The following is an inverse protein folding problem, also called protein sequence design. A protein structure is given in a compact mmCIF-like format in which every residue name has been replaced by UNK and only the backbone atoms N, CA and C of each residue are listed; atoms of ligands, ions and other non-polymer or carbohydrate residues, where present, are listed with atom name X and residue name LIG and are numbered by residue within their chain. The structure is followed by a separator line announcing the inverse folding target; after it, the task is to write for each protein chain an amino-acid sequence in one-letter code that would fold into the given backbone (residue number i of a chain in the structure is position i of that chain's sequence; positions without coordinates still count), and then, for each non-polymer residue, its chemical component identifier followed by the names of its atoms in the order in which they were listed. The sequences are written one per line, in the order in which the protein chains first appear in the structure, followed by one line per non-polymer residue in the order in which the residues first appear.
data_IF_857342213101
#
_entry.id   IF_857342213101
#
_cell.length_a   1.000
_cell.length_b   1.000
_cell.length_c   1.000
_cell.angle_alpha   90.00
_cell.angle_beta   90.00
_cell.angle_gamma   90.00
#
_symmetry.space_group_name_H-M   'P 1'
#
loop_
_entity.id
_entity.type
_entity.pdbx_description
1 polymer ?
#
# COMPACT_ATOMS: atom_id res chain seq x y z
N UNK A 1 -4.20 -3.26 -20.53
CA UNK A 1 -3.19 -3.01 -19.92
C UNK A 1 -3.07 -4.19 -19.04
N UNK A 2 -1.97 -4.26 -18.25
CA UNK A 2 -1.92 -5.53 -17.11
C UNK A 2 -1.60 -5.00 -16.13
N UNK A 3 -3.07 -5.13 -15.12
CA UNK A 3 -3.29 -4.45 -13.75
C UNK A 3 -2.87 -5.46 -13.00
N UNK A 4 -1.68 -5.46 -12.04
CA UNK A 4 -1.48 -6.65 -11.47
C UNK A 4 -2.64 -5.93 -9.87
N UNK A 5 -3.49 -7.08 -9.66
CA UNK A 5 -3.99 -6.94 -7.88
C UNK A 5 -2.99 -7.20 -6.75
N UNK A 6 -3.46 -6.49 -5.86
CA UNK A 6 -2.39 -6.15 -5.06
C UNK A 6 -3.15 -6.49 -3.89
N UNK A 7 -4.39 -6.77 -3.48
CA UNK A 7 -5.48 -6.88 -2.77
C UNK A 7 -6.41 -7.33 -3.56
N UNK A 8 -7.13 -8.89 -3.10
CA UNK A 8 -8.56 -9.31 -3.55
C UNK A 8 -9.08 -8.65 -2.70
N UNK A 9 -8.96 -8.98 -1.42
CA UNK A 9 -10.15 -8.24 -0.26
C UNK A 9 -10.30 -6.67 -0.36
N UNK A 10 -10.05 -6.46 -0.62
CA UNK A 10 -9.96 -4.75 -1.11
C UNK A 10 -10.26 -3.97 -2.27
N UNK A 11 -9.66 -5.55 -3.20
CA UNK A 11 -9.58 -4.62 -4.31
C UNK A 11 -8.75 -3.83 -5.37
N UNK A 12 -7.48 -3.48 -4.21
CA UNK A 12 -6.31 -2.68 -4.51
C UNK A 12 -5.50 -3.49 -5.95
N UNK A 13 -5.58 -2.70 -7.11
CA UNK A 13 -4.73 -3.00 -8.15
C UNK A 13 -3.65 -1.68 -8.36
N UNK A 14 -2.17 -2.39 -9.06
CA UNK A 14 -0.98 -1.50 -9.48
C UNK A 14 -1.43 -1.89 -10.89
N UNK A 15 -1.54 -0.41 -12.12
CA UNK A 15 -1.45 -0.90 -13.28
C UNK A 15 -0.07 -0.96 -13.93
N UNK A 16 0.65 -2.02 -14.62
CA UNK A 16 1.43 -2.08 -14.93
C UNK A 16 2.85 -2.81 -14.22
N UNK A 17 2.19 -3.14 -12.97
CA UNK A 17 2.82 -3.67 -12.07
C UNK A 17 2.79 -5.29 -12.44
N UNK A 18 4.86 -5.74 -12.32
CA UNK A 18 5.12 -7.01 -12.45
C UNK A 18 5.37 -7.48 -11.40
N UNK A 19 4.67 -8.43 -11.20
CA UNK A 19 4.82 -9.72 -9.77
C UNK A 19 6.09 -9.71 -9.90
N UNK A 20 6.80 -9.83 -8.58
CA UNK A 20 8.01 -10.43 -7.99
C UNK A 20 8.10 -11.45 -7.10
N UNK A 21 6.71 -11.26 -5.90
CA UNK A 21 6.55 -11.98 -4.83
C UNK A 21 4.81 -11.97 -4.68
N UNK A 22 4.34 -12.74 -4.13
CA UNK A 22 2.71 -13.21 -3.45
C UNK A 22 2.92 -13.99 -2.32
N UNK A 23 2.57 -13.17 -1.09
CA UNK A 23 2.79 -13.63 0.74
C UNK A 23 1.15 -13.47 1.01
N UNK A 24 1.25 -14.67 1.99
CA UNK A 24 0.21 -14.47 2.75
C UNK A 24 0.34 -14.68 4.04
N UNK A 25 0.37 -14.08 5.09
CA UNK A 25 0.96 -14.07 6.26
C UNK A 25 -0.69 -13.59 7.11
N UNK A 26 -1.10 -14.99 7.76
CA UNK A 26 -2.91 -14.69 8.00
C UNK A 26 -3.83 -14.30 7.47
N UNK A 27 -4.32 -13.19 7.95
CA UNK A 27 -5.22 -12.01 6.93
C UNK A 27 -4.17 -10.87 6.36
N UNK A 28 -3.07 -10.88 6.09
CA UNK A 28 -2.10 -9.70 5.34
C UNK A 28 -1.43 -10.40 3.95
N UNK A 29 -2.47 -9.83 2.73
CA UNK A 29 -1.99 -9.57 1.83
C UNK A 29 -0.52 -8.85 1.45
N UNK A 30 0.32 -9.74 1.18
CA UNK A 30 1.39 -9.08 1.18
C UNK A 30 1.96 -9.03 -0.95
N UNK A 31 2.33 -8.22 -1.61
CA UNK A 31 2.46 -8.24 -2.25
C UNK A 31 3.97 -7.78 -2.92
N UNK A 32 4.87 -8.22 -3.52
CA UNK A 32 6.25 -7.55 -4.11
C UNK A 32 6.32 -7.12 -5.41
N UNK A 33 6.34 -6.34 -5.95
CA UNK A 33 6.06 -6.03 -7.65
C UNK A 33 7.22 -4.46 -7.76
N UNK A 34 7.22 -5.07 -8.99
CA UNK A 34 8.56 -3.78 -9.77
C UNK A 34 7.53 -2.92 -10.95
N UNK A 35 8.07 -1.56 -11.10
CA UNK A 35 7.71 -1.48 -12.63
C UNK A 35 8.31 -1.72 -13.58
N UNK A 36 8.04 -1.72 -14.70
CA UNK A 36 9.09 -1.22 -16.68
C UNK A 36 9.70 -0.51 -16.42
N UNK A 37 10.67 0.49 -16.32
CA UNK A 37 11.15 1.74 -16.57
C UNK A 37 10.46 2.63 -17.59
N UNK A 38 9.76 1.59 -18.84
CA UNK A 38 8.91 3.01 -19.07
C UNK A 38 7.70 3.33 -19.04
N UNK A 39 7.18 2.21 -17.94
CA UNK A 39 6.37 2.73 -17.42
C UNK A 39 5.32 3.98 -17.33
N UNK A 40 4.32 4.47 -17.94
CA UNK A 40 3.85 5.94 -17.70
C UNK A 40 3.06 5.67 -15.94
N UNK A 41 2.77 4.62 -15.40
CA UNK A 41 2.57 3.80 -14.35
C UNK A 41 4.04 4.51 -13.10
N UNK A 42 4.66 4.36 -13.35
CA UNK A 42 5.78 4.61 -12.64
C UNK A 42 5.57 5.73 -11.73
N UNK A 43 5.47 5.09 -10.31
CA UNK A 43 5.52 6.40 -9.18
C UNK A 43 6.83 7.33 -8.93
N UNK A 44 6.70 8.58 -8.80
CA UNK A 44 7.90 9.37 -8.57
C UNK A 44 8.50 9.45 -7.20
N UNK A 45 7.94 9.12 -6.57
CA UNK A 45 7.84 8.92 -5.05
C UNK A 45 6.81 7.31 -4.32
N UNK A 46 7.24 7.14 -3.25
CA UNK A 46 6.43 6.02 -2.27
C UNK A 46 5.77 6.40 -1.92
N UNK A 47 5.38 7.79 -1.49
CA UNK A 47 4.05 8.70 -0.91
C UNK A 47 2.89 8.92 -2.54
N UNK A 48 3.26 9.08 -3.86
CA UNK A 48 2.82 8.79 -4.67
C UNK A 48 2.46 7.83 -5.34
N UNK A 49 2.74 6.60 -4.81
CA UNK A 49 1.99 4.85 -4.88
C UNK A 49 1.20 4.81 -3.86
N UNK A 50 1.72 5.63 -2.42
CA UNK A 50 0.82 5.18 -1.23
C UNK A 50 -0.58 5.90 -1.42
N UNK A 51 -0.11 6.92 -1.98
CA UNK A 51 -1.82 7.80 -2.20
C UNK A 51 -2.82 7.73 -3.56
N UNK A 52 -1.99 6.78 -4.41
CA UNK A 52 -2.71 6.61 -5.20
C UNK A 52 -3.43 5.37 -4.72
N UNK A 53 -3.39 4.55 -3.97
CA UNK A 53 -3.97 3.14 -3.31
C UNK A 53 -4.87 3.65 -2.39
N UNK A 54 -4.35 4.88 -1.83
CA UNK A 54 -5.54 5.25 -1.08
C UNK A 54 -6.56 5.62 -1.90
N UNK A 55 -6.36 6.52 -2.70
CA UNK A 55 -7.54 7.24 -3.73
C UNK A 55 -8.63 5.93 -4.10
N UNK A 56 -8.15 4.79 -4.33
CA UNK A 56 -8.47 3.56 -4.50
C UNK A 56 -9.54 3.04 -3.62
N UNK A 57 -9.36 3.20 -2.31
CA UNK A 57 -10.03 2.79 -1.62
C UNK A 57 -11.24 4.01 -1.31
N UNK A 58 -10.94 5.11 -1.00
CA UNK A 58 -11.66 5.80 -0.76
C UNK A 58 -12.85 6.53 -2.28
N UNK A 59 -12.36 5.54 -3.41
CA UNK A 59 -13.19 5.51 -4.23
C UNK A 59 -14.58 4.43 -4.07
N UNK A 60 -13.76 3.31 -3.04
CA UNK A 60 -14.91 2.34 -2.71
C UNK A 60 -15.57 2.55 -1.44
N UNK A 61 -15.38 4.19 -0.89
CA UNK A 61 -16.13 4.39 0.70
C UNK A 61 -15.53 4.62 1.54
N UNK A 62 -14.42 3.84 1.60
CA UNK A 62 -13.41 3.89 2.73
C UNK A 62 -12.53 5.22 2.86
N UNK A 63 -13.04 6.08 4.46
CA UNK A 63 -12.79 7.02 4.51
C UNK A 63 -11.62 7.16 5.42
N UNK A 64 -10.68 8.03 5.29
CA UNK A 64 -9.09 8.40 5.67
C UNK A 64 -9.17 8.15 7.63
N UNK A 65 -8.21 7.56 8.18
CA UNK A 65 -8.45 7.61 9.78
C UNK A 65 -6.87 8.47 9.92
N UNK A 66 -5.97 7.49 9.86
CA UNK A 66 -5.05 8.10 9.53
C UNK A 66 -3.38 8.00 8.20
N UNK A 67 -2.79 8.89 8.36
CA UNK A 67 -1.67 8.22 7.43
C UNK A 67 0.05 8.85 8.30
N UNK A 68 0.85 8.44 7.76
CA UNK A 68 2.20 8.63 8.29
C UNK A 68 3.15 8.35 6.85
N UNK A 69 4.06 9.07 6.70
CA UNK A 69 5.32 8.83 5.58
C UNK A 69 6.15 9.02 6.34
N UNK A 70 7.06 8.20 6.28
CA UNK A 70 8.76 8.38 7.22
C UNK A 70 9.37 8.19 6.34
N UNK A 71 10.34 8.97 5.15
CA UNK A 71 11.00 9.19 4.66
C UNK A 71 12.46 8.60 4.76
N UNK A 72 12.66 8.23 6.15
CA UNK A 72 14.37 8.01 6.94
C UNK A 72 14.15 7.22 7.87
N UNK A 73 12.75 6.46 8.48
CA UNK A 73 12.87 5.28 9.34
C UNK A 73 14.52 4.55 9.92
N UNK A 74 15.40 5.07 10.92
CA UNK A 74 16.57 4.57 11.07
C UNK A 74 15.96 3.40 10.98
N UNK A 75 17.10 2.24 10.36
CA UNK A 75 16.12 0.89 10.56
C UNK A 75 16.22 0.14 9.74
N UNK A 76 14.83 1.06 8.23
CA UNK A 76 13.62 -0.01 7.60
C UNK A 76 13.46 0.98 6.87
N UNK A 77 14.68 1.85 6.08
CA UNK A 77 13.74 2.84 4.57
C UNK A 77 12.69 3.09 4.59
N UNK A 78 12.15 4.28 3.61
CA UNK A 78 11.14 4.81 3.70
C UNK A 78 9.70 4.43 3.62
N UNK A 79 8.99 4.79 4.45
CA UNK A 79 7.78 3.90 4.37
C UNK A 79 6.64 4.72 4.21
N UNK A 80 5.43 4.16 4.16
CA UNK A 80 4.06 4.71 3.93
C UNK A 80 2.73 4.14 4.52
N UNK A 81 2.46 4.72 5.31
CA UNK A 81 1.55 3.87 6.40
C UNK A 81 -0.10 4.23 6.04
N UNK A 82 -0.93 3.63 5.55
CA UNK A 82 -2.29 4.85 5.47
C UNK A 82 -3.64 3.59 6.01
N UNK A 83 -4.49 4.00 6.85
CA UNK A 83 -5.61 3.52 7.65
C UNK A 83 -6.77 3.81 6.78
N UNK A 84 -7.67 2.96 6.56
CA UNK A 84 -9.01 3.77 6.36
C UNK A 84 -10.06 2.94 6.67
N UNK A 85 -11.49 3.59 6.99
CA UNK A 85 -12.73 2.58 7.21
C UNK A 85 -13.69 2.91 6.86
N UNK A 86 -14.91 1.89 6.55
CA UNK A 86 -15.87 2.06 6.01
C UNK A 86 -16.54 1.29 7.11
N UNK A 87 -17.72 2.23 7.66
CA UNK A 87 -18.18 1.66 9.18
C UNK A 87 -17.73 0.81 9.57
N UNK A 88 -18.06 -0.58 10.05
CA UNK A 88 -17.23 -1.29 10.91
C UNK A 88 -16.38 -2.26 10.44
N UNK A 89 -15.93 -1.65 9.03
CA UNK A 89 -14.71 -2.40 7.80
C UNK A 89 -13.58 -2.01 8.53
N UNK A 90 -12.54 -1.66 8.52
CA UNK A 90 -11.11 -1.01 8.45
C UNK A 90 -10.13 -1.84 7.35
N UNK A 91 -9.12 -1.06 7.00
CA UNK A 91 -8.01 -1.16 6.16
C UNK A 91 -6.89 -0.60 6.55
N UNK A 92 -5.40 -1.06 6.65
CA UNK A 92 -4.09 -1.06 6.35
C UNK A 92 -3.92 -1.01 5.22
N UNK A 93 -2.91 0.07 4.85
CA UNK A 93 -1.78 -0.31 3.93
C UNK A 93 -0.51 -0.03 4.34
N UNK A 94 -0.03 -0.89 4.19
CA UNK A 94 1.93 -0.60 4.43
C UNK A 94 2.66 -0.81 3.34
N UNK A 95 3.32 0.45 2.80
CA UNK A 95 4.08 0.47 1.41
C UNK A 95 5.67 0.45 1.99
N UNK A 96 6.90 -0.11 1.37
CA UNK A 96 7.97 0.43 1.27
C UNK A 96 8.60 -0.17 0.12
N UNK A 97 10.28 0.70 -0.17
CA UNK A 97 10.43 -0.11 -1.13
C UNK A 97 11.21 -1.27 -0.97
N UNK A 98 11.55 -2.25 -2.12
CA UNK A 98 12.76 -3.31 -2.03
C UNK A 98 13.85 -2.30 -2.25
N UNK A 99 15.13 -3.74 -1.65
CA UNK A 99 16.17 -3.16 -2.22
C UNK A 99 16.73 -3.47 -4.01
N UNK A 100 15.46 -2.29 -4.28
CA UNK A 100 15.90 -2.78 -6.00
C UNK A 100 15.35 -1.85 -6.61
N UNK A 101 15.93 -1.57 -7.61
CA UNK A 101 14.89 -0.11 -8.18
C UNK A 101 13.66 -0.43 -8.99
N UNK A 102 12.72 0.90 -8.64
CA UNK A 102 11.70 0.72 -8.94
C UNK A 102 10.91 -0.53 -7.89
N UNK A 103 11.25 -0.85 -7.06
CA UNK A 103 10.57 -2.40 -6.35
C UNK A 103 9.94 -1.71 -5.08
N UNK A 104 8.67 -2.28 -4.85
CA UNK A 104 8.33 -2.15 -3.61
C UNK A 104 7.41 -3.41 -3.06
N UNK A 105 7.22 -2.83 -1.60
CA UNK A 105 6.29 -4.07 -0.95
C UNK A 105 5.17 -3.69 -0.58
N UNK A 106 4.24 -4.25 -0.72
CA UNK A 106 2.70 -3.76 0.06
C UNK A 106 2.02 -4.79 0.22
N UNK A 107 1.70 -4.39 1.91
CA UNK A 107 0.89 -4.91 2.72
C UNK A 107 -0.23 -4.38 3.18
N UNK A 108 -1.49 -5.25 2.81
CA UNK A 108 -2.28 -4.82 3.08
C UNK A 108 -3.73 -6.13 4.24
N UNK A 109 -4.03 -5.23 4.89
CA UNK A 109 -4.50 -6.00 5.96
C UNK A 109 -5.81 -5.28 6.84
N UNK A 110 -6.94 -5.86 7.04
CA UNK A 110 -8.15 -5.47 7.98
C UNK A 110 -7.13 -4.47 9.40
N UNK A 111 -7.55 -3.30 9.52
CA UNK A 111 -7.27 -2.87 10.34
C UNK A 111 -8.35 -2.42 11.81
N UNK A 112 -8.21 -1.84 12.97
CA UNK A 112 -9.11 -1.01 13.23
C UNK A 112 -10.07 0.23 12.60
N UNK A 113 -10.91 0.16 12.83
CA UNK A 113 -11.81 1.21 12.00
C UNK A 113 -11.50 2.60 12.74
N UNK A 114 -10.95 2.33 13.86
CA UNK A 114 -10.73 3.21 15.30
C UNK A 114 -9.16 3.25 15.93
N UNK A 115 -8.48 3.55 14.67
CA UNK A 115 -7.07 3.57 15.04
C UNK A 115 -6.65 4.94 15.80
N UNK A 116 -5.81 4.30 16.69
CA UNK A 116 -4.94 5.67 17.79
C UNK A 116 -4.13 6.96 16.89
N UNK A 117 -4.23 7.69 17.89
CA UNK A 117 -4.37 9.22 17.00
C UNK A 117 -3.21 9.26 16.35
N UNK A 118 -2.40 8.87 16.44
CA UNK A 118 -1.27 8.14 15.69
C UNK A 118 -1.15 7.12 14.80
N UNK A 119 -0.65 7.34 13.52
CA UNK A 119 -0.73 6.10 12.55
C UNK A 119 0.27 5.31 13.13
N UNK A 120 0.21 4.41 13.73
CA UNK A 120 1.83 3.45 13.60
C UNK A 120 2.32 2.40 12.79
N UNK A 121 3.74 2.78 12.67
CA UNK A 121 3.75 1.71 11.68
C UNK A 121 3.58 0.11 11.66
N UNK A 122 2.72 -0.44 10.68
CA UNK A 122 2.46 -1.57 10.99
C UNK A 122 0.91 -1.65 11.78
#
# INVERSE_FOLDING_TARGET
MPELLVSSRYGLVVPDGILLARIVEGEVEITEFRFPQDSPYRPSSLEELGERLKAQLEARGFFLRCRTYNALPLFGGPQYTVRLARGPEGVGVFLRPLARPDAYRVEVSPASPNPPLDCPPR
#
